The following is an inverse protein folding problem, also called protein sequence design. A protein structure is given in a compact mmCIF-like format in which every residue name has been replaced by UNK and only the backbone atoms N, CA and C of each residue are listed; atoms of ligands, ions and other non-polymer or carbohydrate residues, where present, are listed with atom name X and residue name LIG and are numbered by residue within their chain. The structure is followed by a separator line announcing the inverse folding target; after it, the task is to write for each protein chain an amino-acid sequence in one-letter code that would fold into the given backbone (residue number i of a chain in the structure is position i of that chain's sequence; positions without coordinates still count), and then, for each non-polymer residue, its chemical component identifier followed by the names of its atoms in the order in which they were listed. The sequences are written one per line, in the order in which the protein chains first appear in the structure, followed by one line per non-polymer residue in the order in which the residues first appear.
data_IF_814616148297
#
_entry.id   IF_814616148297
#
_cell.length_a   1.000
_cell.length_b   1.000
_cell.length_c   1.000
_cell.angle_alpha   90.00
_cell.angle_beta   90.00
_cell.angle_gamma   90.00
#
_symmetry.space_group_name_H-M   'P 1'
#
loop_
_entity.id
_entity.type
_entity.pdbx_description
1 polymer ?
#
# COMPACT_ATOMS: atom_id res chain seq x y z
N UNK A 1 -3.52 -21.45 -3.47
CA UNK A 1 -2.76 -20.02 -2.88
C UNK A 1 -2.53 -19.50 -3.73
N UNK A 2 -2.44 -18.13 -2.99
CA UNK A 2 -2.32 -17.09 -3.69
C UNK A 2 -0.77 -16.60 -3.85
N UNK A 3 -0.32 -17.01 -5.40
CA UNK A 3 0.89 -17.05 -6.28
C UNK A 3 1.46 -15.34 -5.87
N UNK A 4 0.87 -14.50 -6.40
CA UNK A 4 1.51 -13.30 -6.33
C UNK A 4 1.95 -12.33 -4.49
N UNK A 5 0.89 -12.95 -3.88
CA UNK A 5 1.34 -12.56 -2.62
C UNK A 5 2.51 -13.41 -1.79
N UNK A 6 2.32 -14.78 -2.40
CA UNK A 6 3.95 -15.41 -2.12
C UNK A 6 5.04 -15.16 -2.59
N UNK A 7 4.80 -14.57 -3.80
CA UNK A 7 6.18 -13.83 -4.39
C UNK A 7 6.36 -12.63 -3.55
N UNK A 8 5.25 -11.80 -2.99
CA UNK A 8 5.67 -10.70 -2.17
C UNK A 8 6.65 -10.77 -1.45
N UNK A 9 5.95 -11.62 -0.27
CA UNK A 9 6.86 -12.29 1.08
C UNK A 9 7.91 -12.81 1.12
N UNK A 10 7.75 -13.73 -0.18
CA UNK A 10 9.30 -14.31 -0.54
C UNK A 10 10.41 -13.11 -0.85
N UNK A 11 10.20 -12.57 -1.88
CA UNK A 11 11.18 -11.28 -2.57
C UNK A 11 11.39 -10.44 -1.20
N UNK A 12 10.54 -9.92 -0.33
CA UNK A 12 10.81 -9.59 1.02
C UNK A 12 11.67 -9.95 1.72
N UNK A 13 11.43 -10.93 2.15
CA UNK A 13 12.10 -12.15 3.07
C UNK A 13 13.90 -12.03 2.34
N UNK A 14 13.69 -12.67 0.97
CA UNK A 14 15.19 -12.53 0.08
C UNK A 14 15.85 -11.40 0.41
N UNK A 15 15.19 -9.80 0.53
CA UNK A 15 15.95 -8.48 0.83
C UNK A 15 16.52 -8.51 1.88
N UNK A 16 15.07 -8.83 3.38
CA UNK A 16 15.60 -8.17 4.74
C UNK A 16 15.94 -9.34 5.53
N UNK A 17 15.79 -10.45 5.10
CA UNK A 17 16.28 -11.56 5.97
C UNK A 17 14.65 -12.10 6.74
N UNK A 18 13.69 -11.21 6.75
CA UNK A 18 12.63 -11.94 7.75
C UNK A 18 11.25 -11.85 6.48
N UNK A 19 10.55 -12.89 7.01
CA UNK A 19 9.70 -13.82 5.28
C UNK A 19 8.14 -13.07 6.18
N UNK A 20 8.09 -11.99 6.57
CA UNK A 20 6.69 -11.89 7.17
C UNK A 20 6.67 -10.18 6.84
N UNK A 21 5.65 -9.90 6.89
CA UNK A 21 4.48 -9.13 6.19
C UNK A 21 3.48 -9.35 7.74
N UNK A 22 3.14 -7.14 7.73
CA UNK A 22 1.71 -6.87 8.73
C UNK A 22 1.04 -6.71 7.72
N UNK A 23 -0.24 -7.62 7.78
CA UNK A 23 -1.23 -7.40 6.76
C UNK A 23 -2.69 -7.00 7.93
N UNK A 24 -2.83 -5.91 6.94
CA UNK A 24 -4.35 -5.63 8.21
C UNK A 24 -5.48 -4.68 6.68
N UNK A 25 -6.48 -4.47 6.92
CA UNK A 25 -7.65 -3.87 6.14
C UNK A 25 -6.66 -2.50 5.52
N UNK A 26 -7.54 -3.18 4.20
CA UNK A 26 -7.14 -1.79 3.40
C UNK A 26 -8.80 -1.03 3.27
N UNK A 27 -9.06 0.15 4.36
CA UNK A 27 -9.68 0.89 4.48
C UNK A 27 -9.15 2.36 5.55
N UNK A 28 -9.96 3.22 5.78
CA UNK A 28 -9.91 4.25 6.70
C UNK A 28 -10.55 3.83 8.16
N UNK A 29 -10.23 4.10 9.59
CA UNK A 29 -10.78 3.97 10.43
C UNK A 29 -12.31 3.86 10.25
N UNK A 30 -13.34 3.14 10.74
CA UNK A 30 -14.89 3.34 10.41
C UNK A 30 -15.36 3.67 9.20
N UNK A 31 -14.36 2.93 8.06
CA UNK A 31 -14.87 2.58 7.07
C UNK A 31 -15.05 0.99 6.37
N UNK A 32 -15.47 0.30 5.69
CA UNK A 32 -15.60 -0.87 5.08
C UNK A 32 -14.02 -0.77 4.18
N UNK A 33 -13.54 -2.29 3.89
CA UNK A 33 -12.88 -2.43 3.31
C UNK A 33 -12.94 -2.58 2.01
N UNK A 34 -12.28 -1.80 1.03
CA UNK A 34 -12.23 -1.02 -0.28
C UNK A 34 -13.13 -2.86 -0.96
N UNK A 35 -13.93 -2.48 -1.89
CA UNK A 35 -14.16 -3.15 -2.63
C UNK A 35 -13.93 -2.86 -4.42
N UNK A 36 -14.20 -1.73 -4.78
CA UNK A 36 -13.61 -1.05 -6.38
C UNK A 36 -12.19 -0.20 -6.14
N UNK A 37 -11.95 0.07 -7.62
CA UNK A 37 -10.72 0.58 -7.93
C UNK A 37 -10.77 2.01 -7.56
N UNK A 38 -11.90 2.73 -7.72
CA UNK A 38 -12.47 4.01 -7.14
C UNK A 38 -11.93 3.88 -5.47
N UNK A 39 -12.47 3.18 -4.72
CA UNK A 39 -12.46 3.02 -3.59
C UNK A 39 -10.81 3.16 -3.17
N UNK A 40 -10.39 1.92 -3.93
CA UNK A 40 -9.39 2.10 -3.37
C UNK A 40 -8.08 3.63 -3.76
N UNK A 41 -8.60 3.66 -4.78
CA UNK A 41 -7.56 4.75 -4.87
C UNK A 41 -7.95 6.03 -3.94
N UNK A 42 -9.18 6.39 -3.91
CA UNK A 42 -9.95 7.51 -2.65
C UNK A 42 -9.18 7.03 -1.67
N UNK A 43 -9.31 5.96 -0.81
CA UNK A 43 -8.36 5.45 0.25
C UNK A 43 -7.27 5.22 0.29
N UNK A 44 -6.37 5.61 -0.65
CA UNK A 44 -5.06 5.59 -0.76
C UNK A 44 -4.47 6.90 -0.32
N UNK A 45 -5.31 7.68 -1.53
CA UNK A 45 -5.05 9.46 -1.21
C UNK A 45 -5.07 9.60 -0.32
N UNK A 46 -6.11 9.60 0.65
CA UNK A 46 -6.78 10.32 2.02
C UNK A 46 -6.29 9.44 2.99
N UNK A 47 -5.47 8.35 2.95
CA UNK A 47 -4.09 7.57 3.87
C UNK A 47 -2.79 7.97 3.64
N UNK A 48 -2.06 7.44 4.89
CA UNK A 48 -0.83 7.82 5.33
C UNK A 48 0.07 7.09 4.28
N UNK A 49 -0.74 6.14 3.07
CA UNK A 49 0.15 5.13 2.64
C UNK A 49 0.82 5.61 1.56
N UNK A 50 2.47 5.28 1.19
CA UNK A 50 3.15 5.75 0.17
C UNK A 50 2.62 5.82 -1.17
N UNK A 51 2.48 4.05 -1.73
CA UNK A 51 2.43 3.39 -2.69
C UNK A 51 1.31 2.80 -2.31
N UNK A 52 0.33 2.62 -3.71
CA UNK A 52 -0.62 1.97 -3.98
C UNK A 52 -0.79 0.63 -5.44
N UNK A 53 0.13 -0.34 -4.96
CA UNK A 53 -0.14 -1.11 -6.38
C UNK A 53 -1.75 -1.62 -6.77
N UNK A 54 -1.94 -1.68 -7.94
CA UNK A 54 -3.53 -2.01 -8.26
C UNK A 54 -3.28 -2.44 -9.69
N UNK A 55 -3.54 -3.97 -9.48
CA UNK A 55 -3.39 -4.67 -10.46
C UNK A 55 -1.89 -4.44 -11.39
N UNK A 56 -1.86 -4.19 -12.38
CA UNK A 56 -0.60 -4.29 -13.15
C UNK A 56 -0.05 -2.57 -12.97
N UNK A 57 -0.84 -1.87 -12.30
CA UNK A 57 -0.37 -0.03 -11.99
C UNK A 57 0.05 -0.29 -10.33
N UNK A 58 1.34 0.68 -10.48
CA UNK A 58 1.93 1.27 -9.19
C UNK A 58 1.90 2.76 -9.20
N UNK A 59 1.10 2.99 -8.30
CA UNK A 59 0.69 4.59 -7.75
C UNK A 59 1.48 5.26 -6.92
N UNK A 60 2.51 6.20 -6.95
CA UNK A 60 3.16 6.77 -5.87
C UNK A 60 2.97 8.31 -5.91
N UNK A 61 2.95 8.53 -4.03
CA UNK A 61 2.49 9.77 -3.89
C UNK A 61 3.39 10.37 -4.09
N UNK A 62 3.31 11.84 -5.03
CA UNK A 62 4.81 12.85 -4.91
C UNK A 62 4.64 13.52 -3.75
N UNK A 63 5.34 12.98 -3.08
CA UNK A 63 5.58 14.23 -1.48
C UNK A 63 5.73 15.66 -1.98
N UNK A 64 5.29 16.37 -1.77
CA UNK A 64 5.19 18.14 -2.01
C UNK A 64 5.92 18.43 -0.98
N UNK A 65 7.43 19.05 -0.98
CA UNK A 65 8.89 18.92 -0.11
C UNK A 65 7.64 20.01 0.86
N UNK A 66 7.76 20.21 1.80
CA UNK A 66 7.30 20.59 3.16
C UNK A 66 7.86 22.10 3.18
N UNK A 67 7.52 23.26 2.53
CA UNK A 67 8.33 24.67 2.53
C UNK A 67 8.62 24.59 4.53
N UNK A 68 9.55 24.12 5.20
CA UNK A 68 10.29 24.85 6.75
C UNK A 68 10.23 26.14 6.34
N UNK A 69 9.45 26.89 6.87
CA UNK A 69 9.53 27.91 7.13
C UNK A 69 10.64 27.70 8.39
N UNK A 70 11.96 28.12 8.10
CA UNK A 70 13.14 28.62 9.33
C UNK A 70 12.59 29.53 10.32
#
# INVERSE_FOLDING_TARGET
MNKNYYDVVKKFGDKTGVYVLLNTSFNLKGQPIVNTAQEAYETFMNSGIDVLVLENYLIEKVRKKRHLYV
#
